data_IF_747246367163
#
_entry.id   IF_747246367163
#
_cell.length_a   1.000
_cell.length_b   1.000
_cell.length_c   1.000
_cell.angle_alpha   90.00
_cell.angle_beta   90.00
_cell.angle_gamma   90.00
#
_symmetry.space_group_name_H-M   'P 1'
#
loop_
_entity.id
_entity.type
_entity.pdbx_description
1 polymer ?
#
# COMPACT_ATOMS: atom_id res chain seq x y z
N UNK A 1 13.73 -8.65 -0.81
CA UNK A 1 14.99 -8.41 -0.56
C UNK A 1 15.03 -9.21 1.21
N UNK A 2 14.87 -8.23 1.81
CA UNK A 2 15.34 -8.29 3.05
C UNK A 2 14.40 -9.18 4.31
N UNK A 3 13.40 -9.47 3.60
CA UNK A 3 12.28 -10.53 4.16
C UNK A 3 12.76 -11.91 3.47
N UNK A 4 13.23 -12.25 2.61
CA UNK A 4 14.12 -13.55 1.98
C UNK A 4 15.11 -13.51 3.17
N UNK A 5 16.10 -13.00 3.69
CA UNK A 5 16.99 -12.47 4.11
C UNK A 5 16.66 -13.34 5.64
N UNK A 6 15.47 -12.89 6.06
CA UNK A 6 14.86 -13.06 7.11
C UNK A 6 14.73 -12.17 8.14
N UNK A 7 14.42 -10.98 7.46
CA UNK A 7 14.19 -9.47 8.42
C UNK A 7 12.31 -9.86 8.62
N UNK A 8 12.16 -9.37 9.54
CA UNK A 8 11.34 -8.75 10.34
C UNK A 8 10.39 -7.78 9.76
N UNK A 9 9.45 -7.87 8.97
CA UNK A 9 8.82 -6.57 8.32
C UNK A 9 7.48 -6.61 9.08
N UNK A 10 7.29 -5.37 9.50
CA UNK A 10 6.33 -4.47 9.78
C UNK A 10 5.09 -3.98 8.91
N UNK A 11 4.18 -4.08 9.79
CA UNK A 11 3.18 -2.97 8.90
C UNK A 11 2.52 -3.41 7.92
N UNK A 12 3.03 -4.31 6.82
CA UNK A 12 2.32 -4.27 5.53
C UNK A 12 1.04 -4.54 4.87
N UNK A 13 0.21 -4.81 5.82
CA UNK A 13 -0.92 -4.15 5.48
C UNK A 13 -1.32 -2.76 5.20
N UNK A 14 -0.65 -1.81 5.82
CA UNK A 14 -0.96 -0.56 5.74
C UNK A 14 -0.16 -0.05 4.64
N UNK A 15 -1.04 0.31 3.39
CA UNK A 15 -0.69 0.78 2.05
C UNK A 15 -1.74 2.16 2.07
N UNK A 16 -1.18 3.36 1.78
CA UNK A 16 -1.93 4.79 1.56
C UNK A 16 -2.80 4.54 -0.03
N UNK A 17 -3.64 4.75 0.23
CA UNK A 17 -4.24 5.00 -1.53
C UNK A 17 -4.45 6.56 -1.81
N UNK A 18 -4.05 6.94 -2.36
CA UNK A 18 -4.08 8.58 -2.87
C UNK A 18 -5.64 8.68 -3.76
N UNK A 19 -6.69 9.44 -3.36
CA UNK A 19 -8.30 9.26 -3.44
C UNK A 19 -8.27 9.84 -5.32
N UNK A 20 -7.71 10.59 -5.48
CA UNK A 20 -7.63 11.39 -6.97
C UNK A 20 -6.49 11.41 -7.96
N UNK A 21 -6.59 10.00 -8.24
CA UNK A 21 -5.50 9.86 -9.50
C UNK A 21 -6.28 10.13 -11.02
N UNK A 22 -5.63 10.72 -11.79
CA UNK A 22 -6.16 10.45 -12.89
C UNK A 22 -6.57 9.45 -13.59
N UNK A 23 -7.86 8.99 -13.78
CA UNK A 23 -8.55 7.73 -14.54
C UNK A 23 -8.32 7.73 -16.05
N UNK A 24 -7.21 6.97 -16.44
CA UNK A 24 -6.41 6.81 -17.28
C UNK A 24 -5.80 5.97 -18.03
N UNK A 25 -5.12 4.89 -19.46
CA UNK A 25 -4.70 4.26 -19.10
C UNK A 25 -2.94 4.54 -19.15
N UNK A 26 -2.57 5.81 -18.60
CA UNK A 26 -1.08 5.93 -18.50
C UNK A 26 -1.11 5.22 -17.17
N UNK A 27 0.68 4.75 -16.88
CA UNK A 27 0.94 4.00 -16.02
C UNK A 27 2.74 4.56 -15.66
N UNK A 28 2.71 5.16 -14.74
CA UNK A 28 1.90 5.53 -13.17
C UNK A 28 0.76 6.38 -13.84
N UNK A 29 -0.23 6.41 -12.96
CA UNK A 29 -1.19 7.62 -13.36
C UNK A 29 -1.25 8.67 -12.38
N UNK A 30 -1.26 9.66 -13.68
CA UNK A 30 -1.00 11.46 -12.99
C UNK A 30 -1.80 11.28 -11.74
N UNK A 31 -1.57 11.78 -10.57
CA UNK A 31 -1.70 12.27 -9.42
C UNK A 31 -2.79 13.72 -9.63
N UNK A 32 -3.95 13.98 -9.10
CA UNK A 32 -4.32 15.62 -8.73
C UNK A 32 -4.28 15.46 -7.32
N UNK A 33 -3.68 16.79 -7.13
CA UNK A 33 -3.02 17.61 -5.82
C UNK A 33 -4.45 17.38 -4.85
N UNK A 34 -4.62 16.86 -3.69
CA UNK A 34 -5.76 16.96 -2.77
C UNK A 34 -5.47 18.45 -2.22
N UNK A 35 -4.69 19.73 -2.75
CA UNK A 35 -4.96 20.98 -2.48
C UNK A 35 -5.87 21.59 -3.49
N UNK A 36 -6.61 20.68 -4.76
CA UNK A 36 -7.49 21.21 -5.60
C UNK A 36 -8.60 20.65 -4.85
N UNK A 37 -9.10 19.97 -3.56
CA UNK A 37 -10.24 19.64 -2.82
C UNK A 37 -10.19 20.97 -1.50
N UNK A 38 -8.78 21.45 -1.56
CA UNK A 38 -8.48 22.26 -0.50
C UNK A 38 -9.30 23.86 -1.12
N UNK A 39 -9.52 24.00 -2.36
CA UNK A 39 -9.55 25.00 -3.25
C UNK A 39 -11.07 25.00 -3.19
N UNK A 40 -12.29 23.88 -3.45
CA UNK A 40 -13.40 23.75 -3.19
C UNK A 40 -13.63 23.10 -4.63
N UNK A 41 -12.84 22.70 -4.98
CA UNK A 41 -12.95 21.51 -6.29
C UNK A 41 -14.23 19.87 -5.11
N UNK A 42 -14.86 19.89 -6.16
CA UNK A 42 -16.41 18.70 -4.93
C UNK A 42 -16.23 17.48 -6.25
N UNK A 43 -16.57 16.52 -5.84
CA UNK A 43 -16.46 15.38 -5.90
C UNK A 43 -18.32 14.79 -6.37
N UNK A 44 -18.03 14.66 -7.74
CA UNK A 44 -19.03 14.52 -8.48
C UNK A 44 -19.16 12.94 -9.23
N UNK A 45 -20.96 12.06 -9.69
CA UNK A 45 -20.70 11.24 -9.90
C UNK A 45 -21.13 11.40 -11.76
N UNK A 46 -22.05 10.47 -12.67
CA UNK A 46 -22.34 10.70 -13.88
C UNK A 46 -23.28 10.95 -14.09
N UNK A 47 -24.07 11.47 -13.03
CA UNK A 47 -25.32 12.10 -13.01
C UNK A 47 -25.12 13.53 -12.44
N UNK A 48 -24.23 14.01 -11.94
CA UNK A 48 -23.59 15.07 -11.89
C UNK A 48 -23.89 15.51 -9.73
N UNK A 49 -23.88 14.25 -9.63
CA UNK A 49 -24.11 14.47 -8.24
C UNK A 49 -23.68 14.21 -7.28
N UNK A 50 -23.13 15.43 -6.55
CA UNK A 50 -21.90 15.31 -4.79
C UNK A 50 -22.35 14.90 -3.98
N UNK A 51 -21.59 13.82 -4.21
CA UNK A 51 -21.69 12.96 -3.20
C UNK A 51 -21.19 12.48 -1.60
N UNK A 52 -19.70 13.09 -1.85
CA UNK A 52 -19.15 13.41 -0.26
C UNK A 52 -20.08 13.97 0.44
N UNK A 53 -20.80 15.05 0.50
CA UNK A 53 -21.28 15.44 1.64
C UNK A 53 -22.60 14.57 2.22
N UNK A 54 -23.08 13.38 1.65
CA UNK A 54 -23.49 12.01 2.45
C UNK A 54 -22.84 11.22 3.26
N UNK A 55 -21.55 11.47 3.01
CA UNK A 55 -20.31 10.47 3.66
C UNK A 55 -20.09 11.12 4.58
N UNK A 56 -19.32 11.94 4.53
CA UNK A 56 -18.41 12.90 5.61
C UNK A 56 -18.95 14.14 6.23
N UNK A 57 -19.18 14.48 7.38
CA UNK A 57 -19.32 15.92 7.10
C UNK A 57 -18.41 16.76 6.64
N UNK A 58 -16.91 16.73 6.63
CA UNK A 58 -15.65 17.60 6.17
C UNK A 58 -16.06 17.29 4.38
N UNK A 59 -17.21 16.42 3.61
CA UNK A 59 -17.21 16.17 2.79
C UNK A 59 -15.88 15.96 1.84
N UNK A 60 -15.29 16.34 0.88
CA UNK A 60 -13.84 16.38 -0.10
C UNK A 60 -12.74 16.95 1.36
N UNK A 61 -12.96 17.58 1.99
CA UNK A 61 -12.12 17.50 2.80
C UNK A 61 -11.52 16.80 4.57
N UNK A 62 -12.62 15.18 3.97
CA UNK A 62 -12.67 14.87 4.74
C UNK A 62 -11.20 14.09 4.88
N UNK A 63 -10.76 12.74 5.81
CA UNK A 63 -9.61 11.49 5.86
C UNK A 63 -9.56 10.92 4.26
N UNK A 64 -8.41 11.23 4.01
CA UNK A 64 -8.00 10.33 2.77
C UNK A 64 -8.23 8.78 2.17
N UNK A 65 -8.67 8.24 3.11
CA UNK A 65 -8.93 6.54 3.39
C UNK A 65 -10.33 6.95 3.08
N UNK A 66 -11.36 7.90 3.83
CA UNK A 66 -12.61 7.82 3.76
C UNK A 66 -13.04 8.32 2.26
N UNK A 67 -12.09 9.74 1.81
CA UNK A 67 -12.48 9.65 0.50
C UNK A 67 -12.37 8.62 -0.95
N UNK A 68 -10.96 8.09 -0.63
CA UNK A 68 -10.34 6.76 -1.66
C UNK A 68 -11.95 5.98 -1.55
N UNK A 69 -12.87 5.36 -0.53
CA UNK A 69 -13.48 4.53 -0.82
C UNK A 69 -14.40 4.86 -0.92
N UNK A 70 -14.65 5.95 -0.99
CA UNK A 70 -16.16 6.60 -1.41
C UNK A 70 -16.51 6.48 -2.81
N UNK A 71 -14.77 7.33 -3.46
CA UNK A 71 -14.80 7.43 -5.20
C UNK A 71 -14.77 5.58 -5.50
N UNK A 72 -14.15 4.77 -4.51
CA UNK A 72 -13.63 3.38 -5.42
C UNK A 72 -15.25 2.95 -4.99
N UNK A 73 -16.13 3.28 -3.94
CA UNK A 73 -17.71 2.55 -4.39
C UNK A 73 -18.64 2.99 -5.17
N UNK A 74 -18.54 4.65 -5.80
CA UNK A 74 -19.09 5.17 -6.92
C UNK A 74 -18.70 4.28 -7.99
N UNK A 75 -17.82 4.00 -8.51
CA UNK A 75 -16.81 3.63 -9.42
C UNK A 75 -17.28 2.03 -9.42
N UNK A 76 -17.41 1.21 -8.48
CA UNK A 76 -17.79 -0.25 -8.02
C UNK A 76 -19.46 -0.30 -8.38
N UNK A 77 -20.03 0.45 -7.57
CA UNK A 77 -21.10 0.98 -8.43
C UNK A 77 -21.52 1.23 -9.90
N UNK A 78 -20.70 1.43 -10.91
CA UNK A 78 -21.09 1.82 -11.92
C UNK A 78 -21.04 3.47 -12.40
N UNK A 79 -21.26 3.76 -11.47
CA UNK A 79 -21.65 5.46 -11.86
C UNK A 79 -20.28 6.51 -11.70
N UNK A 80 -19.27 5.94 -11.71
CA UNK A 80 -18.05 6.60 -11.88
C UNK A 80 -17.82 7.54 -11.11
N UNK A 81 -16.93 8.53 -10.56
CA UNK A 81 -16.00 9.18 -9.71
C UNK A 81 -15.59 10.47 -11.16
N UNK A 82 -15.53 11.94 -10.87
CA UNK A 82 -14.99 12.87 -11.20
C UNK A 82 -14.83 14.28 -10.02
N UNK A 83 -13.69 14.85 -10.50
CA UNK A 83 -13.27 15.60 -9.12
C UNK A 83 -13.69 16.68 -10.79
N UNK A 84 -14.38 18.00 -9.73
CA UNK A 84 -14.48 19.21 -10.69
C UNK A 84 -14.27 20.27 -9.79
N UNK A 85 -13.51 21.06 -10.53
CA UNK A 85 -12.97 22.27 -9.95
C UNK A 85 -13.50 23.68 -10.97
N UNK A 86 -14.56 23.52 -11.78
CA UNK A 86 -14.60 24.49 -12.70
C UNK A 86 -15.82 25.74 -11.79
N UNK A 87 -16.09 25.23 -10.79
CA UNK A 87 -16.75 26.47 -9.74
C UNK A 87 -15.86 27.29 -9.09
N UNK A 88 -14.46 26.50 -8.55
CA UNK A 88 -13.11 26.98 -7.79
C UNK A 88 -12.21 27.24 -8.46
N UNK A 89 -11.74 27.12 -9.57
CA UNK A 89 -11.11 27.55 -9.84
C UNK A 89 -10.75 28.34 -11.73
N UNK A 90 -11.81 27.67 -12.33
CA UNK A 90 -12.56 28.16 -13.93
C UNK A 90 -10.79 28.17 -14.71
N UNK A 91 -10.84 29.63 -15.51
CA UNK A 91 -9.97 29.44 -16.20
C UNK A 91 -8.56 30.22 -15.23
N UNK A 92 -8.44 30.40 -14.10
CA UNK A 92 -7.34 30.00 -12.89
C UNK A 92 -7.29 28.71 -12.78
N UNK A 93 -7.40 27.88 -13.56
CA UNK A 93 -6.79 26.11 -13.13
C UNK A 93 -5.73 26.24 -13.71
N UNK A 94 -5.28 26.85 -14.68
CA UNK A 94 -4.05 26.65 -15.57
C UNK A 94 -2.89 27.91 -15.14
N UNK A 95 -3.25 28.50 -14.08
CA UNK A 95 -2.13 29.36 -13.43
C UNK A 95 -1.84 28.98 -11.98
N UNK A 96 -3.13 28.40 -11.24
CA UNK A 96 -2.80 27.92 -10.29
C UNK A 96 -1.90 26.39 -10.01
N UNK A 97 -2.56 25.14 -10.58
CA UNK A 97 -2.03 24.21 -10.95
C UNK A 97 -1.63 23.66 -12.35
N UNK A 98 -0.52 24.49 -12.38
CA UNK A 98 0.14 24.23 -13.95
C UNK A 98 0.35 22.61 -14.00
N UNK A 99 0.81 21.97 -13.57
CA UNK A 99 1.63 20.56 -13.62
C UNK A 99 0.24 19.13 -13.89
N UNK A 100 -0.98 19.99 -12.98
CA UNK A 100 -2.18 19.19 -12.88
C UNK A 100 -2.99 19.57 -14.52
N UNK A 101 -2.97 21.10 -14.85
CA UNK A 101 -3.62 21.49 -15.92
C UNK A 101 -2.82 20.86 -17.13
N UNK A 102 -1.70 20.94 -17.06
CA UNK A 102 -0.62 20.03 -18.63
C UNK A 102 -0.73 18.30 -18.21
N UNK A 103 -1.31 17.54 -17.38
CA UNK A 103 -1.27 15.98 -17.17
C UNK A 103 -2.75 16.10 -17.97
N UNK A 104 -3.95 16.76 -17.07
CA UNK A 104 -5.19 17.04 -18.14
C UNK A 104 -5.20 17.21 -19.35
N UNK A 105 -4.69 18.14 -20.26
CA UNK A 105 -4.65 18.62 -21.52
C UNK A 105 -3.99 17.38 -22.37
N UNK A 106 -2.74 16.80 -21.70
CA UNK A 106 -2.09 15.70 -22.21
C UNK A 106 -2.93 14.32 -22.38
N UNK A 107 -4.32 14.73 -21.25
CA UNK A 107 -5.31 13.27 -21.73
C UNK A 107 -6.45 13.56 -22.44
N UNK A 108 -6.77 14.89 -23.08
CA UNK A 108 -7.63 15.53 -23.98
C UNK A 108 -8.62 16.14 -22.84
N UNK A 109 -8.07 16.64 -21.84
CA UNK A 109 -9.45 17.33 -20.28
C UNK A 109 -9.11 18.34 -20.33
N UNK A 110 -10.00 19.39 -20.65
CA UNK A 110 -9.70 20.63 -19.92
C UNK A 110 -10.29 20.93 -18.41
N UNK A 111 -9.70 20.91 -17.55
CA UNK A 111 -10.13 20.37 -16.27
C UNK A 111 -10.40 22.45 -15.69
N UNK A 112 -10.15 23.23 -16.87
CA UNK A 112 -11.21 24.95 -16.53
C UNK A 112 -12.72 24.82 -17.40
N UNK A 113 -13.35 23.65 -17.79
CA UNK A 113 -14.14 23.74 -18.68
C UNK A 113 -15.22 22.04 -18.36
N UNK A 114 -14.65 20.94 -17.81
CA UNK A 114 -14.93 19.87 -17.77
C UNK A 114 -14.56 19.29 -16.51
N UNK A 115 -15.11 18.31 -15.52
CA UNK A 115 -14.62 17.42 -14.70
C UNK A 115 -13.30 16.47 -15.64
N UNK A 116 -12.46 16.36 -14.01
CA UNK A 116 -11.62 15.29 -14.26
C UNK A 116 -11.96 13.96 -13.99
N UNK A 117 -11.97 12.57 -14.66
CA UNK A 117 -12.15 11.67 -14.60
C UNK A 117 -11.04 10.78 -13.25
N UNK A 118 -11.25 10.46 -12.18
CA UNK A 118 -10.37 10.29 -11.37
C UNK A 118 -10.85 8.74 -10.97
N UNK A 119 -9.66 8.33 -10.33
CA UNK A 119 -9.98 6.68 -9.34
C UNK A 119 -8.68 6.98 -8.53
N UNK A 120 -9.13 5.84 -7.50
CA UNK A 120 -8.06 6.00 -6.25
C UNK A 120 -6.90 5.24 -6.72
N UNK A 121 -5.77 5.42 -6.63
CA UNK A 121 -4.25 4.91 -6.26
C UNK A 121 -3.55 4.68 -5.51
N UNK A 122 -2.89 3.08 -5.38
CA UNK A 122 -2.10 2.90 -4.28
C UNK A 122 -0.82 3.88 -4.35
N UNK A 123 -0.28 4.61 -3.01
CA UNK A 123 0.59 5.85 -3.23
C UNK A 123 1.76 5.88 -2.46
N UNK A 124 1.41 5.26 -1.16
CA UNK A 124 2.53 4.88 -0.19
C UNK A 124 2.66 3.75 0.62
N UNK A 125 3.85 2.96 0.95
CA UNK A 125 3.60 2.23 2.17
C UNK A 125 4.02 2.59 3.12
N UNK A 126 3.18 2.67 4.20
CA UNK A 126 3.66 2.86 5.85
C UNK A 126 4.39 1.24 6.51
N UNK A 127 4.35 0.41 5.82
CA UNK A 127 4.84 -0.69 6.45
C UNK A 127 6.11 -1.02 5.24
N UNK A 128 6.63 -1.93 5.94
CA UNK A 128 8.21 -2.27 5.31
C UNK A 128 9.24 -3.08 6.35
N UNK A 129 10.63 -2.54 5.96
CA UNK A 129 11.72 -3.49 7.20
C UNK A 129 11.10 -2.79 8.41
N UNK A 130 11.23 -3.67 9.32
CA UNK A 130 10.83 -3.15 10.82
C UNK A 130 12.00 -2.99 10.92
N UNK A 131 12.53 -1.55 11.56
CA UNK A 131 13.87 -0.86 12.08
C UNK A 131 13.79 -0.38 13.38
N UNK A 132 14.87 -0.07 13.90
CA UNK A 132 14.68 0.48 15.45
C UNK A 132 14.93 2.11 15.49
N UNK A 133 15.01 2.90 16.52
CA UNK A 133 15.23 4.19 16.52
C UNK A 133 16.47 4.65 15.67
N UNK A 134 17.71 3.93 15.57
CA UNK A 134 18.63 4.13 14.44
C UNK A 134 18.72 3.49 12.99
N UNK A 135 17.53 3.26 12.35
CA UNK A 135 17.28 2.62 11.63
C UNK A 135 18.25 1.17 11.61
N UNK A 136 18.54 0.04 12.67
CA UNK A 136 18.71 -1.20 12.79
C UNK A 136 17.33 -1.75 12.25
N UNK A 137 17.62 -2.92 10.94
CA UNK A 137 16.61 -4.34 10.70
C UNK A 137 16.87 -5.31 11.95
N UNK A 138 16.25 -5.91 12.35
CA UNK A 138 16.11 -6.98 12.64
C UNK A 138 17.57 -8.13 12.21
N UNK A 139 18.32 -8.01 10.86
CA UNK A 139 19.54 -8.48 10.54
C UNK A 139 20.65 -7.29 10.78
N UNK A 140 21.19 -8.29 11.68
CA UNK A 140 22.48 -7.12 12.09
C UNK A 140 23.26 -6.95 10.17
N UNK A 141 24.16 -5.85 10.40
CA UNK A 141 24.53 -4.97 9.35
C UNK A 141 23.68 -4.67 8.38
N UNK A 142 22.59 -4.78 8.28
CA UNK A 142 21.81 -4.16 7.65
C UNK A 142 20.71 -3.27 8.20
N UNK A 143 20.59 -2.16 7.66
CA UNK A 143 20.09 -0.95 8.00
C UNK A 143 18.97 -0.70 7.05
N UNK A 144 17.95 0.10 7.21
CA UNK A 144 16.78 0.57 5.73
C UNK A 144 16.12 2.14 6.37
N UNK A 145 15.98 2.54 5.93
CA UNK A 145 15.41 4.46 5.97
C UNK A 145 14.61 4.74 4.51
N UNK A 146 14.27 5.99 4.58
CA UNK A 146 12.64 5.67 3.53
C UNK A 146 11.36 5.05 3.72
N UNK A 147 10.41 4.92 2.55
CA UNK A 147 9.43 4.44 2.09
C UNK A 147 9.67 2.38 2.27
N UNK A 148 10.84 2.02 2.27
CA UNK A 148 11.02 0.49 2.51
C UNK A 148 10.94 0.11 3.74
N UNK A 149 11.22 1.55 4.54
CA UNK A 149 11.48 0.88 6.29
C UNK A 149 10.12 1.37 7.04
N UNK A 150 10.18 0.88 8.17
CA UNK A 150 8.74 0.90 9.16
C UNK A 150 9.29 1.46 10.49
N UNK A 151 9.79 2.62 10.09
CA UNK A 151 10.10 2.78 11.76
C UNK A 151 8.96 3.68 12.97
N UNK A 152 7.94 2.57 12.25
CA UNK A 152 6.72 3.33 13.41
C UNK A 152 5.88 4.72 13.50
N UNK A 153 6.52 5.74 12.65
CA UNK A 153 6.03 7.41 12.36
C UNK A 153 4.93 7.11 12.11
N UNK A 154 4.56 6.86 10.71
CA UNK A 154 3.20 6.91 9.99
C UNK A 154 1.77 6.08 10.93
N UNK A 155 2.13 5.03 11.49
CA UNK A 155 1.03 3.94 12.31
C UNK A 155 0.61 3.50 11.02
N UNK A 156 -0.75 3.71 11.21
CA UNK A 156 -1.66 3.09 10.01
C UNK A 156 -2.18 3.99 9.08
N UNK A 157 -1.96 5.43 9.06
CA UNK A 157 -1.78 6.06 8.00
C UNK A 157 -1.01 7.21 7.95
N UNK A 158 -0.46 7.81 6.92
CA UNK A 158 1.00 8.57 6.77
C UNK A 158 -0.03 9.95 6.58
N UNK A 159 0.86 10.73 7.34
CA UNK A 159 0.12 12.47 7.05
C UNK A 159 1.21 13.48 6.32
N UNK A 160 0.36 14.01 5.47
CA UNK A 160 0.84 14.67 4.08
C UNK A 160 2.16 15.23 4.86
N UNK A 161 3.85 15.33 3.55
CA UNK A 161 5.21 16.05 3.71
C UNK A 161 5.90 15.37 4.82
N UNK A 162 5.45 14.41 5.64
CA UNK A 162 6.32 13.43 6.65
C UNK A 162 7.03 12.46 5.81
N UNK A 163 7.20 12.11 4.80
CA UNK A 163 7.44 11.10 3.68
C UNK A 163 8.82 11.46 3.79
N UNK A 164 9.34 12.45 3.33
CA UNK A 164 10.59 12.90 2.83
C UNK A 164 11.43 13.37 4.43
N UNK A 165 10.71 13.84 5.09
CA UNK A 165 11.23 14.42 6.24
C UNK A 165 11.97 12.76 7.27
N UNK A 166 11.01 11.76 6.93
CA UNK A 166 11.67 10.40 7.76
C UNK A 166 13.02 10.10 6.87
N UNK A 167 12.53 10.28 5.53
CA UNK A 167 13.84 9.71 5.32
C UNK A 167 15.10 10.55 5.16
N UNK A 168 15.23 11.57 5.37
CA UNK A 168 16.66 12.74 5.77
C UNK A 168 17.00 12.39 7.11
N UNK A 169 15.57 11.76 8.52
CA UNK A 169 16.44 12.24 9.49
C UNK A 169 16.93 10.58 9.81
N UNK A 170 16.13 9.75 9.03
CA UNK A 170 16.67 8.05 9.35
C UNK A 170 18.04 7.94 8.70
N UNK A 171 18.40 8.41 7.78
CA UNK A 171 19.59 8.51 6.74
C UNK A 171 20.49 9.20 7.61
N UNK A 172 20.62 10.25 8.36
CA UNK A 172 21.38 11.08 9.34
C UNK A 172 21.90 9.89 10.14
N UNK A 173 20.59 9.28 10.81
CA UNK A 173 20.91 8.52 11.75
C UNK A 173 21.65 7.57 11.88
N UNK A 174 20.98 6.74 10.79
CA UNK A 174 21.98 5.68 10.21
C UNK A 174 23.90 5.71 9.77
N UNK A 175 23.53 6.98 9.24
CA UNK A 175 25.14 7.69 8.64
C UNK A 175 25.57 7.51 10.27
N UNK A 176 25.67 8.45 11.01
CA UNK A 176 26.09 8.47 12.67
C UNK A 176 25.83 7.21 13.17
N UNK A 177 25.68 5.94 13.21
CA UNK A 177 25.47 4.63 13.83
C UNK A 177 26.57 3.76 12.80
N UNK A 178 26.29 3.98 11.82
CA UNK A 178 27.32 3.02 11.10
C UNK A 178 29.00 3.29 11.18
N UNK A 179 29.01 5.05 11.31
CA UNK A 179 30.32 5.60 12.05
C UNK A 179 30.76 4.91 13.51
N UNK A 180 29.61 5.15 14.07
CA UNK A 180 30.20 4.74 15.62
C UNK A 180 30.14 2.94 15.84
N UNK A 181 29.65 2.78 14.75
CA UNK A 181 29.20 0.97 15.23
C UNK A 181 30.37 0.19 14.02
N UNK A 182 30.56 0.79 13.47
CA UNK A 182 32.18 -0.15 12.31
C UNK A 182 33.39 -0.33 13.67
N UNK A 183 33.63 -0.89 14.71
CA UNK A 183 35.17 -0.55 15.08
C UNK A 183 35.74 -2.07 14.23
N UNK A 184 37.00 -1.39 13.32
CA UNK A 184 37.71 -2.64 12.84
C UNK A 184 36.87 -3.37 12.21
N UNK A 185 35.67 -3.35 11.28
CA UNK A 185 35.26 -4.57 10.50
C UNK A 185 36.36 -6.09 10.58
N UNK A 186 35.84 -6.90 10.77
CA UNK A 186 36.17 -8.07 10.98
C UNK A 186 35.88 -8.59 9.24
N UNK A 187 36.96 -8.09 8.52
CA UNK A 187 36.99 -8.35 7.00
C UNK A 187 36.33 -9.82 6.71
N UNK A 188 34.82 -10.12 6.67
CA UNK A 188 34.27 -11.25 5.75
C UNK A 188 35.03 -11.60 4.73
N UNK A 189 34.93 -13.08 4.70
CA UNK A 189 35.35 -12.85 3.31
C UNK A 189 34.41 -12.73 2.19
N UNK A 190 35.09 -12.05 1.22
CA UNK A 190 34.72 -11.54 0.08
C UNK A 190 33.96 -12.87 -0.84
N UNK A 191 32.84 -12.29 -0.93
CA UNK A 191 31.66 -13.31 -1.17
C UNK A 191 31.50 -12.85 -2.94
N UNK A 192 31.82 -13.04 -3.62
CA UNK A 192 31.22 -12.42 -5.12
C UNK A 192 29.95 -12.23 -4.94
N UNK A 193 29.17 -11.14 -5.27
CA UNK A 193 27.78 -10.47 -5.10
C UNK A 193 26.97 -11.93 -6.50
N UNK A 194 25.74 -12.39 -5.71
CA UNK A 194 25.14 -12.77 -6.77
C UNK A 194 24.98 -12.30 -8.06
N UNK A 195 24.95 -12.68 -9.10
CA UNK A 195 24.65 -12.10 -10.69
C UNK A 195 23.36 -11.66 -10.43
N UNK A 196 22.76 -10.61 -10.35
CA UNK A 196 21.54 -10.21 -10.04
C UNK A 196 20.43 -10.18 -11.90
N UNK A 197 19.70 -11.46 -11.79
CA UNK A 197 18.58 -11.26 -13.07
C UNK A 197 18.51 -9.92 -13.82
N UNK A 198 18.26 -9.47 -14.64
CA UNK A 198 17.82 -8.84 -15.29
C UNK A 198 15.85 -8.77 -15.30
N UNK A 199 15.18 -7.83 -15.53
CA UNK A 199 13.71 -7.84 -15.35
C UNK A 199 13.76 -8.72 -16.91
N UNK A 200 12.92 -9.68 -17.04
CA UNK A 200 13.00 -10.53 -18.04
C UNK A 200 11.57 -9.88 -18.60
N UNK A 201 10.99 -9.72 -19.98
CA UNK A 201 9.80 -9.56 -20.91
C UNK A 201 8.89 -10.61 -20.10
N UNK A 202 9.30 -11.98 -20.27
CA UNK A 202 8.19 -13.58 -19.64
C UNK A 202 7.75 -12.95 -18.16
N UNK A 203 8.83 -11.85 -17.55
CA UNK A 203 7.68 -11.80 -15.97
C UNK A 203 6.26 -10.97 -16.06
N UNK A 204 6.06 -10.11 -17.23
CA UNK A 204 5.37 -8.90 -17.47
C UNK A 204 3.88 -9.10 -17.68
N UNK A 205 3.80 -10.49 -17.75
CA UNK A 205 2.15 -10.97 -17.99
C UNK A 205 1.96 -11.65 -16.31
N UNK A 206 2.70 -12.05 -15.77
CA UNK A 206 2.35 -12.30 -14.32
C UNK A 206 2.40 -11.01 -13.54
N UNK A 207 3.16 -10.03 -14.19
CA UNK A 207 3.22 -8.80 -13.11
C UNK A 207 1.82 -7.93 -13.30
N UNK A 208 1.30 -8.22 -14.65
CA UNK A 208 -0.18 -8.00 -15.00
C UNK A 208 -1.09 -8.32 -14.37
N UNK A 209 -1.05 -9.68 -13.91
CA UNK A 209 -2.18 -10.80 -13.34
C UNK A 209 -2.15 -10.16 -11.82
N UNK A 210 -0.85 -10.10 -11.56
CA UNK A 210 -0.47 -9.87 -9.91
C UNK A 210 -1.31 -8.55 -9.63
N UNK A 211 -0.88 -7.14 -10.53
CA UNK A 211 -1.79 -5.90 -10.37
C UNK A 211 -3.20 -5.97 -10.17
N UNK A 212 -4.14 -6.19 -11.25
CA UNK A 212 -5.03 -6.89 -11.30
C UNK A 212 -5.83 -7.87 -9.77
N UNK A 213 -5.14 -8.45 -9.35
CA UNK A 213 -5.82 -9.37 -8.40
C UNK A 213 -5.78 -8.51 -7.10
N UNK A 214 -4.43 -7.61 -7.00
CA UNK A 214 -4.15 -6.77 -6.08
C UNK A 214 -5.23 -5.39 -5.96
N UNK A 215 -5.14 -5.10 -7.01
CA UNK A 215 -6.12 -3.87 -6.74
C UNK A 215 -7.76 -4.66 -6.61
N UNK A 216 -7.87 -5.68 -7.14
CA UNK A 216 -9.72 -6.29 -6.99
C UNK A 216 -9.67 -6.36 -5.22
N UNK A 217 -8.67 -7.12 -4.41
CA UNK A 217 -8.75 -8.04 -3.40
C UNK A 217 -7.79 -7.02 -2.24
N UNK A 218 -7.12 -6.85 -2.34
CA UNK A 218 -6.39 -6.36 -1.67
C UNK A 218 -5.75 -4.86 -1.23
N UNK A 219 -6.73 -3.87 -2.60
CA UNK A 219 -6.69 -2.51 -2.80
C UNK A 219 -7.30 -1.31 -1.64
N UNK A 220 -8.43 -0.80 -2.03
CA UNK A 220 -9.07 0.20 -1.26
C UNK A 220 -10.10 -0.39 -0.22
N UNK A 221 -10.46 -1.39 -0.68
CA UNK A 221 -11.46 -2.20 0.72
C UNK A 221 -11.59 -3.72 0.27
N UNK A 222 -10.86 -4.63 1.65
CA UNK A 222 -11.03 -5.64 1.67
C UNK A 222 -11.89 -6.62 2.49
N UNK A 223 -11.76 -8.17 1.98
CA UNK A 223 -12.60 -8.80 2.86
C UNK A 223 -11.71 -10.30 3.06
N UNK A 224 -12.58 -11.20 3.73
CA UNK A 224 -11.51 -12.48 4.12
C UNK A 224 -11.58 -13.66 2.85
N UNK A 225 -12.54 -13.47 2.08
CA UNK A 225 -12.81 -14.26 1.21
C UNK A 225 -12.16 -14.00 -0.20
N UNK A 226 -12.06 -12.22 -0.47
CA UNK A 226 -11.49 -12.20 -1.62
C UNK A 226 -9.47 -11.83 -1.45
N UNK A 227 -9.24 -11.88 0.11
CA UNK A 227 -8.03 -12.09 0.54
C UNK A 227 -7.10 -13.15 0.71
N UNK A 228 -8.42 -14.36 0.85
CA UNK A 228 -7.72 -15.54 0.66
C UNK A 228 -7.72 -15.84 -0.85
N UNK A 229 -8.99 -15.58 -1.62
CA UNK A 229 -8.60 -15.63 -2.94
C UNK A 229 -6.86 -15.42 -3.58
N UNK A 230 -6.85 -13.74 -2.80
CA UNK A 230 -5.40 -13.51 -3.26
C UNK A 230 -4.47 -14.63 -2.70
N UNK A 231 -4.38 -14.52 -1.86
CA UNK A 231 -3.30 -15.61 -1.35
C UNK A 231 -3.26 -16.86 -2.41
N UNK A 232 -4.40 -17.77 -2.54
CA UNK A 232 -4.34 -18.78 -3.51
C UNK A 232 -3.59 -18.26 -4.80
N UNK A 233 -4.19 -16.88 -5.21
CA UNK A 233 -3.47 -16.96 -6.74
C UNK A 233 -2.17 -16.21 -6.79
N UNK A 234 -1.40 -15.83 -5.74
CA UNK A 234 0.15 -15.16 -5.33
C UNK A 234 0.60 -16.45 -5.65
N UNK A 235 0.08 -17.10 -4.81
CA UNK A 235 0.61 -18.47 -4.42
C UNK A 235 1.32 -19.15 -5.71
N UNK A 236 -0.32 -19.52 -6.78
CA UNK A 236 0.09 -19.61 -8.51
C UNK A 236 0.82 -19.61 -8.58
N UNK A 237 1.11 -18.03 -8.99
CA UNK A 237 1.79 -17.26 -10.00
C UNK A 237 2.91 -16.87 -9.41
N UNK A 238 3.59 -17.22 -8.10
CA UNK A 238 5.10 -17.59 -7.91
C UNK A 238 5.23 -18.71 -8.23
N UNK A 239 4.89 -20.11 -8.23
CA UNK A 239 5.07 -20.92 -8.61
C UNK A 239 5.24 -21.44 -10.60
N UNK A 240 4.71 -20.38 -10.82
CA UNK A 240 4.39 -20.41 -12.31
C UNK A 240 5.98 -19.95 -12.80
N UNK A 241 6.02 -18.74 -12.20
CA UNK A 241 7.16 -17.31 -12.34
C UNK A 241 8.52 -19.08 -12.28
N UNK A 242 8.57 -19.63 -11.35
CA UNK A 242 9.64 -19.67 -10.62
C UNK A 242 10.51 -19.08 -10.23
N UNK A 243 11.54 -19.46 -9.58
CA UNK A 243 12.67 -18.96 -8.58
C UNK A 243 13.78 -18.38 -9.09
N UNK A 244 14.01 -18.71 -10.26
CA UNK A 244 14.94 -17.35 -10.93
C UNK A 244 14.31 -16.56 -11.37
N UNK A 245 13.14 -16.24 -11.24
CA UNK A 245 12.56 -14.94 -11.78
C UNK A 245 12.64 -13.84 -10.91
N UNK A 246 12.82 -12.04 -11.05
CA UNK A 246 12.23 -11.62 -10.25
C UNK A 246 11.27 -10.74 -10.08
N UNK A 247 10.19 -11.70 -10.66
CA UNK A 247 8.78 -11.20 -10.33
C UNK A 247 8.40 -11.77 -8.80
N UNK A 248 9.27 -12.55 -8.65
CA UNK A 248 9.17 -13.40 -7.27
C UNK A 248 9.41 -12.23 -6.12
N UNK A 249 10.18 -11.27 -6.15
CA UNK A 249 10.32 -10.13 -5.54
C UNK A 249 9.12 -9.68 -5.40
N UNK A 250 8.47 -8.99 -6.44
CA UNK A 250 6.71 -8.56 -6.23
C UNK A 250 5.71 -9.65 -5.82
N UNK A 251 5.60 -10.82 -6.19
CA UNK A 251 5.31 -11.99 -5.24
C UNK A 251 5.10 -11.80 -4.09
N UNK A 252 6.43 -12.11 -3.66
CA UNK A 252 6.84 -11.79 -2.20
C UNK A 252 6.49 -10.68 -1.46
N UNK A 253 6.45 -9.57 -1.95
CA UNK A 253 6.06 -8.49 -1.40
C UNK A 253 4.26 -8.60 -1.23
N UNK A 254 3.37 -8.96 -2.86
CA UNK A 254 2.47 -8.69 -2.47
C UNK A 254 1.74 -10.20 -1.33
N UNK A 255 2.53 -11.07 -1.08
CA UNK A 255 2.04 -12.43 -0.28
C UNK A 255 2.09 -11.41 1.49
N UNK A 256 3.41 -11.03 1.77
CA UNK A 256 3.26 -10.11 3.03
C UNK A 256 2.64 -9.18 2.96
N UNK A 257 1.65 -8.37 2.13
CA UNK A 257 1.05 -7.51 2.25
C UNK A 257 -0.29 -8.22 2.51
N UNK A 258 -1.07 -9.20 1.50
CA UNK A 258 -1.87 -9.45 1.81
C UNK A 258 -2.38 -10.62 2.80
N UNK A 259 -1.54 -11.41 3.24
CA UNK A 259 -1.51 -11.96 5.08
C UNK A 259 -1.60 -11.49 5.86
N UNK A 260 -1.14 -10.34 5.89
CA UNK A 260 -0.91 -9.49 7.13
C UNK A 260 -2.36 -9.05 6.85
N UNK A 261 -3.15 -8.66 5.96
CA UNK A 261 -4.51 -8.00 5.99
C UNK A 261 -5.12 -8.78 6.06
N UNK A 262 -4.71 -10.35 5.79
CA UNK A 262 -5.84 -11.43 5.61
C UNK A 262 -5.80 -11.73 7.42
N UNK A 263 -4.80 -11.75 8.08
CA UNK A 263 -4.55 -11.48 9.19
C UNK A 263 -5.45 -10.76 10.50
N UNK A 264 -5.21 -9.57 10.58
CA UNK A 264 -5.82 -7.91 10.38
C UNK A 264 -7.98 -8.03 10.87
N UNK A 265 -8.08 -8.79 11.14
CA UNK A 265 -9.52 -8.38 11.22
C UNK A 265 -9.89 -7.21 12.10
N UNK A 266 -9.58 -6.15 12.01
CA UNK A 266 -10.58 -4.74 12.20
C UNK A 266 -10.19 -3.91 11.16
N UNK A 267 -10.76 -2.51 11.14
CA UNK A 267 -10.19 -1.29 10.15
C UNK A 267 -10.00 -0.31 10.81
N UNK A 268 -8.30 -0.13 10.55
CA UNK A 268 -7.77 1.05 11.02
C UNK A 268 -6.92 1.85 9.79
N UNK A 269 -6.95 3.43 9.55
CA UNK A 269 -5.99 3.80 8.49
C UNK A 269 -6.30 3.39 7.47
N UNK A 270 -5.45 2.97 6.86
CA UNK A 270 -5.44 2.55 5.43
C UNK A 270 -5.75 0.97 4.98
N UNK A 271 -6.13 0.48 6.13
CA UNK A 271 -6.40 -0.84 6.22
C UNK A 271 -8.03 -0.93 6.25
N UNK A 272 -8.67 -1.61 5.58
CA UNK A 272 -10.29 -1.31 5.74
C UNK A 272 -10.85 -2.82 4.89
N UNK A 273 -11.34 -3.21 6.33
CA UNK A 273 -11.84 -4.52 6.40
C UNK A 273 -13.52 -4.39 6.02
N UNK A 274 -14.00 -4.75 4.94
CA UNK A 274 -15.57 -4.73 5.07
C UNK A 274 -16.33 -5.49 6.14
N UNK A 275 -15.68 -6.43 6.68
CA UNK A 275 -16.37 -7.42 7.26
C UNK A 275 -15.31 -7.37 9.02
N UNK A 276 -15.17 -6.29 9.00
CA UNK A 276 -14.60 -5.91 10.43
C UNK A 276 -14.52 -4.40 10.51
N UNK A 277 -15.55 -3.43 10.27
CA UNK A 277 -15.69 -2.37 9.82
C UNK A 277 -14.98 -1.18 10.65
N UNK A 278 -14.89 -1.63 12.05
CA UNK A 278 -14.37 -0.62 13.27
C UNK A 278 -12.84 -1.47 13.60
N UNK A 279 -12.19 -0.13 14.56
CA UNK A 279 -10.80 -0.49 15.26
C UNK A 279 -11.01 -1.18 16.66
N UNK A 280 -10.47 -2.12 16.64
CA UNK A 280 -10.74 -3.52 17.89
C UNK A 280 -9.51 -2.83 18.61
N UNK A 281 -9.74 -3.01 20.27
CA UNK A 281 -8.77 -2.74 21.08
C UNK A 281 -7.55 -4.60 20.84
N UNK A 282 -7.83 -5.23 20.58
CA UNK A 282 -6.59 -6.52 20.62
C UNK A 282 -5.67 -5.95 19.49
N UNK A 283 -6.12 -5.17 18.54
CA UNK A 283 -5.16 -4.88 17.47
C UNK A 283 -4.82 -3.94 17.60
N UNK A 284 -4.81 -3.21 19.02
CA UNK A 284 -3.73 -1.99 19.27
C UNK A 284 -2.25 -2.26 19.17
N UNK A 285 -1.55 -2.94 18.62
CA UNK A 285 0.06 -3.22 18.15
C UNK A 285 0.38 -3.08 16.79
N UNK A 286 1.32 -3.52 16.47
CA UNK A 286 1.81 -3.36 15.01
C UNK A 286 2.03 -4.84 14.84
N UNK A 287 2.07 -5.00 13.28
CA UNK A 287 1.86 -5.99 13.27
C UNK A 287 3.69 -6.58 12.57
N UNK A 288 4.15 -7.69 13.04
CA UNK A 288 5.57 -7.86 12.88
C UNK A 288 5.58 -9.42 12.56
N UNK A 289 5.85 -9.32 11.19
CA UNK A 289 5.73 -10.69 10.12
C UNK A 289 7.40 -11.10 9.62
N UNK A 290 7.81 -12.51 9.32
CA UNK A 290 8.94 -12.93 9.09
C UNK A 290 8.05 -13.81 7.31
N UNK A 291 8.53 -13.67 6.30
CA UNK A 291 8.03 -13.98 5.36
C UNK A 291 7.72 -15.80 5.58
N UNK A 292 8.40 -15.90 6.50
CA UNK A 292 7.76 -17.83 7.01
C UNK A 292 6.19 -17.58 7.67
N UNK A 293 6.25 -16.68 8.12
CA UNK A 293 5.17 -16.18 9.10
C UNK A 293 3.66 -15.82 8.13
N UNK A 294 4.23 -15.34 6.63
CA UNK A 294 3.07 -14.80 5.57
C UNK A 294 3.01 -16.19 4.93
N UNK A 295 4.05 -17.05 4.65
CA UNK A 295 3.49 -18.44 3.86
C UNK A 295 2.44 -19.42 4.86
N UNK A 296 2.79 -19.53 5.92
CA UNK A 296 1.51 -19.97 7.10
C UNK A 296 0.68 -19.25 7.26
N UNK A 297 0.53 -18.20 7.31
CA UNK A 297 -0.78 -17.92 7.14
C UNK A 297 -1.74 -17.92 5.58
N UNK A 298 -1.12 -17.95 4.50
CA UNK A 298 -1.18 -18.21 3.26
C UNK A 298 -1.80 -19.39 2.85
N UNK A 299 -1.32 -20.53 3.93
CA UNK A 299 -1.33 -21.62 3.87
C UNK A 299 -2.82 -22.15 4.58
N UNK A 300 -2.77 -21.36 5.62
CA UNK A 300 -4.19 -21.65 6.16
C UNK A 300 -5.34 -20.89 5.32
N UNK A 301 -5.40 -19.70 5.14
CA UNK A 301 -6.05 -19.20 4.19
C UNK A 301 -6.57 -20.01 3.26
N UNK A 302 -6.05 -20.01 2.08
CA UNK A 302 -6.54 -21.61 1.31
C UNK A 302 -7.00 -22.53 1.98
N UNK A 303 -6.75 -23.08 2.72
CA UNK A 303 -7.08 -24.22 3.47
C UNK A 303 -8.47 -24.62 3.57
N UNK A 304 -8.89 -23.19 4.31
CA UNK A 304 -10.09 -22.97 4.81
C UNK A 304 -10.72 -22.27 3.60
N UNK A 305 -10.53 -21.85 2.67
CA UNK A 305 -11.48 -20.97 1.40
C UNK A 305 -11.76 -22.62 0.71
N UNK A 306 -10.81 -23.47 0.69
CA UNK A 306 -11.36 -24.45 -0.72
C UNK A 306 -12.03 -25.84 0.42
N UNK A 307 -12.64 -25.35 1.83
CA UNK A 307 -13.00 -26.21 2.90
C UNK A 307 -12.58 -27.28 3.40
N UNK A 308 -11.20 -27.39 3.02
CA UNK A 308 -10.51 -28.37 3.34
C UNK A 308 -10.08 -28.21 5.20
N UNK A 309 -10.14 -27.46 5.65
CA UNK A 309 -9.81 -26.57 7.05
C UNK A 309 -10.94 -27.51 8.37
N UNK A 310 -10.34 -28.07 9.02
CA UNK A 310 -10.76 -28.56 9.82
C UNK A 310 -11.03 -27.02 11.17
N UNK A 311 -12.29 -26.92 11.61
CA UNK A 311 -12.85 -26.09 12.92
C UNK A 311 -11.86 -26.12 13.77
N UNK A 312 -10.64 -25.18 13.63
CA UNK A 312 -9.89 -25.39 14.71
C UNK A 312 -8.72 -24.72 14.74
N UNK A 313 -8.78 -23.92 14.27
CA UNK A 313 -7.58 -22.64 14.15
C UNK A 313 -7.96 -21.30 15.17
N UNK A 314 -8.84 -20.76 15.22
CA UNK A 314 -9.17 -19.51 16.23
C UNK A 314 -8.31 -19.47 17.26
N UNK A 315 -7.69 -20.16 17.91
CA UNK A 315 -7.00 -20.27 19.01
C UNK A 315 -5.53 -20.55 18.83
N UNK A 316 -4.69 -20.02 17.17
CA UNK A 316 -3.70 -20.43 17.06
C UNK A 316 -2.58 -19.17 16.65
N UNK A 317 -3.18 -18.35 15.82
CA UNK A 317 -2.96 -17.26 15.31
C UNK A 317 -2.64 -16.56 16.55
N UNK A 318 -3.15 -16.27 17.97
CA UNK A 318 -2.65 -15.93 18.70
C UNK A 318 -1.09 -16.23 19.42
N UNK A 319 -1.26 -17.80 18.95
CA UNK A 319 0.45 -18.27 19.24
C UNK A 319 1.51 -18.01 18.04
N UNK A 320 1.05 -17.71 16.68
CA UNK A 320 1.84 -17.85 15.56
C UNK A 320 2.97 -16.14 15.41
N UNK A 321 3.25 -15.89 16.09
CA UNK A 321 4.50 -14.79 16.17
C UNK A 321 3.93 -13.61 16.02
N UNK A 322 3.11 -13.32 15.62
CA UNK A 322 3.03 -11.69 16.06
C UNK A 322 3.54 -11.09 17.48
N UNK A 323 4.84 -10.47 16.86
CA UNK A 323 5.24 -10.01 18.68
C UNK A 323 4.87 -8.76 18.95
N UNK A 324 4.10 -8.86 19.55
CA UNK A 324 3.71 -7.44 20.22
C UNK A 324 4.57 -7.35 21.03
N UNK A 325 5.44 -6.39 20.40
CA UNK A 325 6.54 -5.39 20.57
C UNK A 325 5.49 -4.02 21.88
N UNK A 326 6.03 -3.93 22.94
CA UNK A 326 5.01 -2.96 23.53
C UNK A 326 5.60 -1.90 22.84
#
# INVERSE_FOLDING_TARGET
>A
MAARAGALIADPEFMQVHPTAIASARDPAPLVTEALRGEGAILIDNMGRRFMTAIHADAELGPRDIVARAIFREIEAGRGAWLDARAALGARFASAFPTVYENCMALGIDPSREPIPVAPAAHYHMGGIHVDARGRSSIEGLWACGEVASTGMHGANRLASNSLLEAIVFGARIANDIDGAVPGARAGKHVAPPVLASASPEDAPFATQLRRIMTAHVGVERNADGLAHALGEIARLERAAGPASLFGNIATTAKLITAAAYAREESRGGHYRSDFTQARAPWRHRTLITLKDAARIAEAAIAEDSGTGSAGLAADLSAAGVRAVP
#
